data_IF_502345220314
#
_entry.id   IF_502345220314
#
_cell.length_a   1.000
_cell.length_b   1.000
_cell.length_c   1.000
_cell.angle_alpha   90.00
_cell.angle_beta   90.00
_cell.angle_gamma   90.00
#
_symmetry.space_group_name_H-M   'P 1'
#
loop_
_entity.id
_entity.type
_entity.pdbx_description
1 polymer ?
#
# COMPACT_ATOMS: atom_id res chain seq x y z
N UNK A 1 -11.56 -17.31 31.54
CA UNK A 1 -12.22 -16.93 30.43
C UNK A 1 -13.33 -16.70 30.88
N UNK A 2 -14.20 -16.94 31.77
CA UNK A 2 -15.13 -15.99 32.53
C UNK A 2 -15.00 -14.00 32.89
N UNK A 3 -13.84 -14.06 32.91
CA UNK A 3 -13.37 -12.81 33.74
C UNK A 3 -12.95 -11.70 32.43
N UNK A 4 -12.34 -12.79 31.71
CA UNK A 4 -11.99 -12.20 30.17
C UNK A 4 -12.93 -11.42 29.34
N UNK A 5 -14.08 -11.89 29.37
CA UNK A 5 -15.10 -11.77 28.56
C UNK A 5 -16.25 -10.93 29.43
N UNK A 6 -16.14 -10.95 30.43
CA UNK A 6 -16.74 -9.72 31.18
C UNK A 6 -15.78 -8.56 31.24
N UNK A 7 -14.56 -8.52 30.85
CA UNK A 7 -13.53 -7.20 30.71
C UNK A 7 -14.06 -6.89 29.15
N UNK A 8 -13.75 -7.79 28.29
CA UNK A 8 -14.30 -7.17 26.58
C UNK A 8 -15.45 -6.88 26.51
N UNK A 9 -16.51 -6.99 27.07
CA UNK A 9 -17.96 -6.87 27.26
C UNK A 9 -17.45 -5.30 28.18
N UNK A 10 -17.08 -4.93 29.04
CA UNK A 10 -17.15 -3.91 29.93
C UNK A 10 -16.30 -2.70 29.13
N UNK A 11 -15.49 -3.01 27.74
CA UNK A 11 -14.34 -1.79 27.71
C UNK A 11 -14.96 -1.09 26.57
N UNK A 12 -14.86 0.56 27.31
CA UNK A 12 -15.84 1.44 26.69
C UNK A 12 -15.30 1.49 25.24
N UNK A 13 -15.20 0.45 24.05
CA UNK A 13 -14.55 0.82 22.95
C UNK A 13 -14.68 -0.70 22.18
N UNK A 14 -14.64 -0.65 20.74
CA UNK A 14 -14.65 -1.61 20.05
C UNK A 14 -13.22 -2.47 20.16
N UNK A 15 -13.15 -3.88 20.50
CA UNK A 15 -12.12 -4.45 19.85
C UNK A 15 -12.67 -5.26 19.02
N UNK A 16 -11.24 -5.82 18.55
CA UNK A 16 -11.11 -6.32 17.07
C UNK A 16 -10.06 -6.75 16.99
N UNK A 17 -9.65 -7.98 15.61
CA UNK A 17 -8.79 -8.40 15.36
C UNK A 17 -9.02 -8.68 13.35
N UNK A 18 -8.07 -8.49 12.97
CA UNK A 18 -7.71 -8.98 11.43
C UNK A 18 -6.88 -10.01 11.80
N UNK A 19 -7.75 -11.17 10.66
CA UNK A 19 -6.85 -12.21 9.97
C UNK A 19 -6.14 -11.81 8.56
N UNK A 20 -4.56 -11.58 8.48
CA UNK A 20 -4.34 -10.70 7.51
C UNK A 20 -3.90 -11.43 5.98
N UNK A 21 -3.81 -12.99 5.98
CA UNK A 21 -3.55 -13.94 5.36
C UNK A 21 -5.31 -14.21 4.26
N UNK A 22 -6.07 -13.95 4.96
CA UNK A 22 -7.30 -14.20 4.74
C UNK A 22 -8.25 -12.22 4.92
N UNK A 23 -7.53 -11.72 5.05
CA UNK A 23 -8.07 -10.37 5.04
C UNK A 23 -9.88 -10.31 6.07
N UNK A 24 -10.01 -11.29 6.71
CA UNK A 24 -10.85 -11.04 7.47
C UNK A 24 -11.05 -10.58 9.13
N UNK A 25 -11.89 -9.51 9.04
CA UNK A 25 -12.04 -8.91 10.33
C UNK A 25 -13.24 -9.62 11.37
N UNK A 26 -12.45 -9.94 12.74
CA UNK A 26 -12.94 -10.24 13.68
C UNK A 26 -13.33 -9.04 15.03
N UNK A 27 -14.70 -9.37 15.36
CA UNK A 27 -14.92 -8.09 16.29
C UNK A 27 -15.84 -8.97 17.59
N UNK A 28 -15.18 -8.34 18.85
CA UNK A 28 -15.38 -9.60 20.11
C UNK A 28 -15.58 -8.78 21.23
N UNK A 29 -16.65 -7.59 21.07
CA UNK A 29 -17.84 -6.62 21.77
C UNK A 29 -18.38 -6.15 20.70
N UNK A 30 -19.96 -5.73 21.32
CA UNK A 30 -20.74 -4.76 20.87
C UNK A 30 -20.23 -3.13 21.25
N UNK A 31 -20.04 -2.28 20.57
CA UNK A 31 -19.80 -0.99 20.69
C UNK A 31 -20.49 0.00 18.87
N UNK A 32 -21.14 0.73 19.63
CA UNK A 32 -21.24 1.91 18.58
C UNK A 32 -21.24 2.93 18.60
N UNK A 33 -21.00 4.06 17.55
CA UNK A 33 -21.11 5.11 17.68
C UNK A 33 -22.62 5.98 16.94
N UNK A 34 -23.24 6.63 17.15
CA UNK A 34 -24.25 7.03 16.37
C UNK A 34 -24.05 7.42 14.85
N UNK A 35 -24.59 6.95 13.74
CA UNK A 35 -24.39 7.54 12.36
C UNK A 35 -23.12 6.85 11.88
N UNK A 36 -22.29 5.93 12.88
CA UNK A 36 -20.89 5.48 11.84
C UNK A 36 -21.51 3.95 12.04
N UNK A 37 -21.17 3.08 10.72
CA UNK A 37 -21.14 1.85 10.79
C UNK A 37 -19.57 1.26 10.89
N UNK A 38 -19.25 1.40 12.39
CA UNK A 38 -17.80 0.79 12.72
C UNK A 38 -17.06 -0.39 11.85
N UNK A 39 -17.84 -1.42 11.80
CA UNK A 39 -17.23 -2.36 11.26
C UNK A 39 -16.88 -2.35 9.27
N UNK A 40 -17.90 -1.45 9.21
CA UNK A 40 -17.81 -0.84 7.68
C UNK A 40 -16.67 -0.16 7.64
N UNK A 41 -16.45 1.12 8.43
CA UNK A 41 -15.11 2.13 8.77
C UNK A 41 -13.62 1.09 8.44
N UNK A 42 -13.55 -0.23 9.15
CA UNK A 42 -12.96 -1.37 9.37
C UNK A 42 -13.06 -1.74 8.21
N UNK A 43 -13.47 -2.25 7.37
CA UNK A 43 -13.90 -2.81 6.31
C UNK A 43 -13.55 -1.72 4.80
N UNK A 44 -14.14 -0.84 4.38
CA UNK A 44 -14.72 -0.11 3.17
C UNK A 44 -13.99 1.45 3.27
N UNK A 45 -12.91 1.51 2.69
CA UNK A 45 -12.15 2.74 2.59
C UNK A 45 -13.00 3.63 1.55
N UNK A 46 -13.83 3.39 0.56
CA UNK A 46 -14.61 4.27 0.43
C UNK A 46 -16.16 5.00 1.33
N UNK A 47 -16.23 4.10 2.29
CA UNK A 47 -16.70 4.11 3.23
C UNK A 47 -16.27 5.26 4.17
N UNK A 48 -14.65 4.99 4.57
CA UNK A 48 -13.89 5.92 5.59
C UNK A 48 -13.75 7.01 4.89
N UNK A 49 -13.58 7.53 3.31
CA UNK A 49 -13.16 8.78 2.78
C UNK A 49 -14.26 9.66 3.09
N UNK A 50 -15.86 9.05 2.78
CA UNK A 50 -17.18 9.89 3.47
C UNK A 50 -17.22 9.97 4.78
N UNK A 51 -17.21 9.15 5.82
CA UNK A 51 -16.90 9.36 7.51
C UNK A 51 -16.05 9.94 8.01
N UNK A 52 -14.85 9.92 7.66
CA UNK A 52 -14.01 10.78 8.13
C UNK A 52 -13.53 12.13 7.54
N UNK A 53 -13.41 12.76 8.62
CA UNK A 53 -12.77 14.78 8.03
C UNK A 53 -11.49 14.63 6.95
N UNK A 54 -11.83 15.27 5.92
CA UNK A 54 -10.95 15.28 4.80
C UNK A 54 -9.38 15.21 5.85
N UNK A 55 -9.55 16.39 6.60
CA UNK A 55 -8.11 16.65 7.37
C UNK A 55 -7.53 15.38 8.36
N UNK A 56 -7.80 14.50 8.16
CA UNK A 56 -8.06 13.74 9.23
C UNK A 56 -7.60 12.01 8.28
N UNK A 57 -8.25 12.26 7.30
CA UNK A 57 -8.51 10.76 6.35
C UNK A 57 -7.00 10.18 5.78
N UNK A 58 -5.89 11.08 5.82
CA UNK A 58 -4.45 11.09 5.47
C UNK A 58 -3.78 9.74 6.56
N UNK A 59 -4.38 10.40 8.18
CA UNK A 59 -3.34 9.64 8.92
C UNK A 59 -3.70 8.27 9.29
N UNK A 60 -5.53 8.39 8.79
CA UNK A 60 -6.40 7.17 8.98
C UNK A 60 -5.80 6.47 8.10
N UNK A 61 -5.44 6.47 7.04
CA UNK A 61 -4.80 5.53 5.96
C UNK A 61 -3.32 4.94 6.18
N UNK A 62 -2.94 5.78 7.11
CA UNK A 62 -1.49 5.64 7.38
C UNK A 62 -1.60 4.26 8.92
N UNK A 63 -2.39 4.26 9.51
CA UNK A 63 -2.82 3.25 10.34
C UNK A 63 -2.70 1.92 9.74
N UNK A 64 -3.22 1.80 8.07
CA UNK A 64 -3.36 0.64 7.11
C UNK A 64 -2.25 0.53 7.04
N UNK A 65 -1.31 1.32 6.44
CA UNK A 65 -0.34 0.89 5.86
C UNK A 65 0.69 0.30 7.13
N UNK A 66 0.37 1.00 8.38
CA UNK A 66 1.43 0.04 9.46
C UNK A 66 0.70 -1.02 9.72
N UNK A 67 -0.29 -1.73 9.91
CA UNK A 67 -1.15 -3.05 9.98
C UNK A 67 -0.60 -3.86 9.14
N UNK A 68 -0.46 -2.99 7.64
CA UNK A 68 0.30 -4.17 6.73
C UNK A 68 1.77 -4.31 6.85
N UNK A 69 2.75 -3.25 8.02
CA UNK A 69 4.10 -3.78 7.67
C UNK A 69 3.92 -4.28 8.90
N UNK A 70 2.91 -4.92 9.45
CA UNK A 70 2.91 -5.97 10.99
C UNK A 70 3.71 -4.80 12.13
N UNK A 71 3.34 -3.86 12.46
CA UNK A 71 3.44 -2.55 13.03
C UNK A 71 2.77 -2.33 14.43
N UNK A 72 3.04 -2.22 15.57
CA UNK A 72 1.81 -0.95 16.10
C UNK A 72 1.49 0.14 15.58
N UNK A 73 -0.31 0.68 15.66
CA UNK A 73 -0.21 2.35 15.21
C UNK A 73 -1.08 2.65 15.97
N UNK A 74 -1.36 3.48 15.57
CA UNK A 74 -2.09 4.25 16.56
C UNK A 74 -2.45 5.76 15.70
N UNK A 75 -4.01 6.03 15.84
CA UNK A 75 -4.11 7.26 15.04
C UNK A 75 -5.87 7.82 15.87
N UNK A 76 -5.21 9.38 15.42
CA UNK A 76 -6.71 10.06 16.22
C UNK A 76 -7.68 10.56 14.76
N UNK A 77 -8.72 10.78 14.42
CA UNK A 77 -9.50 11.34 13.77
C UNK A 77 -10.73 11.54 14.14
N UNK A 78 -11.56 12.30 13.81
CA UNK A 78 -12.66 12.93 13.40
C UNK A 78 -13.63 12.36 12.78
N UNK A 79 -15.17 12.34 12.96
CA UNK A 79 -16.02 12.36 11.97
C UNK A 79 -16.54 13.37 11.17
N UNK A 80 -17.02 12.86 9.95
CA UNK A 80 -17.60 14.45 8.84
C UNK A 80 -19.36 14.45 9.73
N UNK A 81 -19.54 13.55 9.96
CA UNK A 81 -21.10 13.92 10.36
C UNK A 81 -21.15 12.88 11.92
N UNK A 82 -21.18 14.05 12.83
CA UNK A 82 -21.72 13.26 14.48
C UNK A 82 -20.76 14.73 15.42
N UNK A 83 -21.87 14.43 16.35
CA UNK A 83 -21.60 15.38 17.52
C UNK A 83 -20.11 14.87 18.18
N UNK A 84 -20.11 13.40 18.36
CA UNK A 84 -18.93 13.48 18.93
C UNK A 84 -17.66 14.26 19.19
N UNK A 85 -16.67 13.73 19.89
CA UNK A 85 -15.34 14.36 20.35
C UNK A 85 -14.48 13.03 19.44
N UNK A 86 -13.19 13.29 19.33
CA UNK A 86 -12.28 12.85 18.37
C UNK A 86 -12.25 11.06 18.88
N UNK A 87 -11.56 10.08 17.87
CA UNK A 87 -11.45 8.87 18.09
C UNK A 87 -10.28 8.78 18.08
N UNK A 88 -9.93 7.24 18.59
CA UNK A 88 -8.68 6.38 18.50
C UNK A 88 -8.73 5.51 18.02
N UNK A 89 -8.12 5.07 17.09
CA UNK A 89 -7.92 3.51 16.46
C UNK A 89 -6.20 3.14 16.89
N UNK A 90 -6.69 1.89 17.47
CA UNK A 90 -4.51 1.83 17.77
C UNK A 90 -4.75 -0.03 17.51
N UNK A 91 -3.65 -0.67 17.28
CA UNK A 91 -3.69 -1.77 16.93
C UNK A 91 -2.29 -1.76 16.59
N UNK A 92 -1.51 -3.57 16.66
CA UNK A 92 -0.41 -4.08 16.96
C UNK A 92 -0.55 -5.69 16.57
N UNK A 93 0.41 -5.84 15.74
CA UNK A 93 0.82 -7.57 15.58
C UNK A 93 0.58 -8.36 16.78
N UNK A 94 0.05 -9.65 16.35
CA UNK A 94 0.48 -10.58 17.13
C UNK A 94 1.71 -11.19 17.20
N UNK A 95 2.04 -12.35 17.77
CA UNK A 95 3.61 -12.50 18.07
C UNK A 95 4.11 -13.30 16.89
N UNK A 96 3.20 -14.08 15.70
CA UNK A 96 3.36 -14.86 14.69
C UNK A 96 2.73 -13.54 13.28
N UNK A 97 2.72 -12.78 13.47
CA UNK A 97 2.03 -11.48 12.68
C UNK A 97 1.33 -11.69 11.71
N UNK A 98 0.52 -12.58 11.99
CA UNK A 98 -0.82 -13.29 11.21
C UNK A 98 -1.75 -12.80 11.21
N UNK A 99 -2.53 -12.56 12.37
CA UNK A 99 -3.33 -11.90 12.88
C UNK A 99 -2.68 -10.64 13.55
N UNK A 100 -3.68 -9.01 13.56
CA UNK A 100 -3.84 -8.06 13.94
C UNK A 100 -4.85 -7.62 14.88
N UNK A 101 -4.36 -7.16 16.23
CA UNK A 101 -5.66 -6.86 17.32
C UNK A 101 -5.41 -5.52 17.21
N UNK A 102 -6.63 -4.90 17.73
CA UNK A 102 -6.83 -3.70 18.14
C UNK A 102 -7.97 -3.07 18.49
N UNK A 103 -8.26 -1.59 19.02
CA UNK A 103 -9.02 -1.21 19.33
C UNK A 103 -9.46 0.28 18.77
N UNK A 104 -11.16 0.46 19.08
CA UNK A 104 -11.24 1.71 18.79
C UNK A 104 -12.30 2.08 19.65
N UNK A 105 -11.64 3.60 20.67
CA UNK A 105 -13.04 4.43 21.46
C UNK A 105 -12.79 5.85 21.03
N UNK A 106 -13.78 6.30 21.83
CA UNK A 106 -13.62 7.92 21.76
C UNK A 106 -12.17 7.95 22.58
N UNK A 107 -12.16 9.14 22.42
CA UNK A 107 -10.33 9.80 22.78
C UNK A 107 -10.55 10.74 23.48
N UNK A 108 -10.07 10.49 24.77
CA UNK A 108 -10.07 11.75 25.64
C UNK A 108 -8.73 12.93 25.41
N UNK A 109 -9.01 14.17 24.83
CA UNK A 109 -8.05 14.14 24.61
C UNK A 109 -8.22 15.86 25.62
N UNK A 110 -6.97 16.77 25.72
CA UNK A 110 -7.40 17.81 26.37
C UNK A 110 -7.64 19.12 25.68
N UNK A 111 -8.57 20.18 26.60
CA UNK A 111 -9.32 21.04 25.32
C UNK A 111 -8.72 21.84 24.08
N UNK A 112 -7.15 22.00 24.52
CA UNK A 112 -6.63 22.58 23.67
C UNK A 112 -6.44 21.94 22.29
N UNK A 113 -6.73 20.93 22.25
CA UNK A 113 -6.84 19.73 20.98
C UNK A 113 -8.07 19.60 20.44
N UNK A 114 -9.24 20.35 20.97
CA UNK A 114 -10.69 20.15 20.60
C UNK A 114 -10.81 21.76 19.76
N UNK A 115 -9.95 22.39 20.28
CA UNK A 115 -9.99 24.46 19.87
C UNK A 115 -9.01 24.39 18.66
N UNK A 116 -8.02 24.13 18.71
CA UNK A 116 -7.19 24.30 17.52
C UNK A 116 -6.46 23.76 16.27
N UNK A 117 -7.52 22.40 16.07
CA UNK A 117 -7.32 21.54 15.37
C UNK A 117 -5.99 20.54 14.96
N UNK A 118 -5.96 21.02 13.15
CA UNK A 118 -4.66 20.36 12.80
C UNK A 118 -3.08 19.82 13.03
N UNK A 119 -2.58 21.67 13.99
CA UNK A 119 -1.80 21.65 14.67
C UNK A 119 -1.31 20.97 15.72
N UNK A 120 -2.51 20.29 16.38
CA UNK A 120 -2.01 19.63 17.98
C UNK A 120 -2.28 17.61 17.07
N UNK A 121 -2.91 17.55 16.07
CA UNK A 121 -3.05 16.47 15.34
C UNK A 121 -1.33 15.71 14.97
N UNK A 122 -0.91 16.68 14.08
CA UNK A 122 0.71 16.57 13.73
C UNK A 122 1.62 16.23 14.90
N UNK A 123 1.79 17.14 15.87
CA UNK A 123 2.57 17.25 17.06
C UNK A 123 2.22 15.73 17.38
N UNK A 124 1.55 15.28 17.73
CA UNK A 124 0.64 13.93 18.69
C UNK A 124 1.16 12.74 18.00
N UNK A 125 1.46 12.92 16.63
CA UNK A 125 1.47 11.29 16.04
C UNK A 125 2.93 11.27 15.65
N UNK A 126 3.27 12.11 15.38
CA UNK A 126 5.19 12.12 14.93
C UNK A 126 5.95 11.17 16.40
N UNK A 127 5.95 11.56 17.31
CA UNK A 127 6.84 11.20 18.50
C UNK A 127 6.54 9.80 18.99
N UNK A 128 5.22 9.06 19.21
CA UNK A 128 5.36 7.25 19.11
C UNK A 128 5.46 6.48 18.78
N UNK A 129 5.37 7.37 16.71
CA UNK A 129 5.83 6.22 15.73
C UNK A 129 7.23 5.57 15.49
N UNK A 130 7.29 3.98 15.54
CA UNK A 130 8.53 3.86 15.10
C UNK A 130 9.08 3.37 13.99
N UNK A 131 8.52 4.46 12.48
CA UNK A 131 8.79 4.41 11.34
C UNK A 131 9.67 6.13 11.65
N UNK A 132 10.25 6.43 10.32
CA UNK A 132 10.69 7.43 10.17
C UNK A 132 10.03 8.54 9.48
N UNK A 133 9.53 9.04 10.22
CA UNK A 133 8.47 10.77 10.29
C UNK A 133 8.94 12.13 9.83
N UNK A 134 8.39 13.02 9.38
CA UNK A 134 9.17 14.03 9.40
C UNK A 134 8.15 15.02 8.61
N UNK A 135 8.14 16.48 9.15
CA UNK A 135 7.49 17.53 8.74
C UNK A 135 8.54 18.18 8.46
N UNK A 136 7.57 19.20 7.06
CA UNK A 136 8.72 19.67 5.57
C UNK A 136 7.47 20.73 5.69
N UNK A 137 7.86 22.12 6.04
CA UNK A 137 7.50 23.08 5.45
C UNK A 137 8.14 23.79 3.90
N UNK A 138 7.04 23.84 2.88
CA UNK A 138 7.68 24.16 1.70
C UNK A 138 8.25 25.19 1.20
N UNK A 139 7.97 26.48 1.54
CA UNK A 139 7.99 28.02 1.20
C UNK A 139 9.47 27.68 2.05
N UNK A 140 9.66 27.22 3.66
CA UNK A 140 11.30 27.80 4.07
C UNK A 140 12.24 26.72 3.74
N UNK A 141 11.39 25.53 3.68
CA UNK A 141 12.21 24.11 3.09
C UNK A 141 12.75 23.79 4.40
N UNK A 142 12.33 24.17 5.55
CA UNK A 142 12.78 23.28 7.00
C UNK A 142 11.98 22.36 7.60
N UNK A 143 13.02 21.18 8.60
CA UNK A 143 12.07 20.38 8.93
C UNK A 143 11.49 20.61 10.36
N UNK A 144 10.09 20.92 10.40
CA UNK A 144 9.44 21.99 11.74
C UNK A 144 9.20 20.16 12.91
N UNK A 145 9.74 19.08 12.28
CA UNK A 145 9.30 17.91 13.62
C UNK A 145 9.80 16.86 12.79
N UNK A 146 10.68 16.31 12.89
CA UNK A 146 10.97 14.64 12.78
C UNK A 146 11.25 13.99 14.31
N UNK A 147 10.70 12.44 13.89
CA UNK A 147 10.53 11.86 15.23
C UNK A 147 11.83 10.84 15.17
N UNK A 148 12.00 10.00 16.11
CA UNK A 148 13.17 9.25 16.66
C UNK A 148 13.46 8.51 15.95
N UNK A 149 12.88 7.76 15.18
CA UNK A 149 13.06 6.74 14.08
C UNK A 149 13.36 7.52 12.86
N UNK A 150 13.52 8.93 12.78
CA UNK A 150 13.82 9.19 11.40
C UNK A 150 15.16 9.89 12.02
N UNK A 151 15.67 10.34 13.16
CA UNK A 151 16.35 11.09 13.83
C UNK A 151 17.54 9.65 13.84
N UNK A 152 17.22 8.04 13.97
CA UNK A 152 18.31 7.33 14.27
C UNK A 152 18.48 7.14 12.52
N UNK A 153 17.66 6.90 11.11
CA UNK A 153 18.30 7.00 10.00
C UNK A 153 19.19 8.11 9.50
N UNK A 154 18.83 9.30 10.20
CA UNK A 154 19.40 10.38 8.97
C UNK A 154 20.53 10.84 10.20
N UNK A 155 20.62 11.01 11.02
CA UNK A 155 21.39 12.00 11.88
C UNK A 155 22.70 11.12 12.25
N UNK A 156 23.77 11.28 12.27
CA UNK A 156 25.21 10.69 12.76
C UNK A 156 25.14 11.38 14.26
N UNK A 157 25.84 10.44 14.87
CA UNK A 157 25.86 10.26 16.55
C UNK A 157 26.40 11.43 16.54
N UNK A 158 26.13 12.45 17.08
CA UNK A 158 26.86 14.00 18.34
C UNK A 158 26.75 15.04 16.70
N UNK A 159 25.52 15.19 15.56
CA UNK A 159 25.54 16.26 14.91
C UNK A 159 25.34 17.45 15.81
N UNK A 160 26.02 18.78 15.47
CA UNK A 160 25.96 19.86 16.58
C UNK A 160 24.53 21.06 15.60
N UNK A 161 24.77 20.58 14.41
CA UNK A 161 23.09 21.41 13.46
C UNK A 161 22.40 20.78 12.98
N UNK A 162 22.04 19.75 13.93
CA UNK A 162 20.28 19.31 14.30
C UNK A 162 20.38 18.73 12.29
N UNK A 163 19.21 17.68 12.35
CA UNK A 163 18.66 17.15 10.63
C UNK A 163 18.23 18.43 9.76
N UNK A 164 18.80 17.80 8.97
CA UNK A 164 18.74 18.91 7.82
C UNK A 164 18.02 18.55 6.59
N UNK A 165 17.13 19.20 5.59
CA UNK A 165 16.63 18.96 4.54
C UNK A 165 17.63 18.25 3.52
N UNK A 166 18.88 18.85 3.52
CA UNK A 166 19.72 18.79 2.29
C UNK A 166 20.52 17.24 2.79
N UNK A 167 20.51 16.63 4.21
CA UNK A 167 21.04 15.42 5.07
C UNK A 167 20.19 14.66 4.19
N UNK A 168 18.63 14.95 4.47
CA UNK A 168 17.59 13.75 4.34
C UNK A 168 17.73 13.65 2.41
N UNK A 169 17.85 14.48 1.58
CA UNK A 169 17.82 14.60 0.33
C UNK A 169 18.77 15.86 -0.05
N UNK A 170 20.30 15.30 -0.12
CA UNK A 170 21.01 16.11 -1.11
C UNK A 170 20.59 16.33 -2.01
N UNK A 171 20.90 17.77 -2.84
CA UNK A 171 21.04 18.31 -4.12
C UNK A 171 20.04 17.52 -5.23
N UNK A 172 20.28 16.45 -5.74
CA UNK A 172 19.81 15.39 -7.01
C UNK A 172 18.70 15.30 -6.30
N UNK A 173 18.67 14.44 -4.81
CA UNK A 173 17.46 13.72 -4.18
C UNK A 173 16.22 15.02 -4.27
N UNK A 174 16.34 16.49 -3.29
CA UNK A 174 15.61 17.74 -3.08
C UNK A 174 14.87 17.53 -4.05
N UNK A 175 14.72 17.39 -4.95
CA UNK A 175 13.65 18.31 -6.06
C UNK A 175 12.74 17.23 -6.26
N UNK A 176 12.72 15.93 -6.53
CA UNK A 176 11.84 14.61 -6.50
C UNK A 176 10.86 14.80 -5.48
N UNK A 177 11.75 15.00 -4.06
CA UNK A 177 11.01 15.27 -2.89
C UNK A 177 10.09 16.48 -3.20
N UNK A 178 10.47 17.50 -3.21
CA UNK A 178 9.63 19.19 -3.09
C UNK A 178 8.44 18.95 -4.50
N UNK A 179 9.04 18.15 -5.53
CA UNK A 179 8.07 18.22 -6.68
C UNK A 179 6.78 17.19 -6.02
N UNK A 180 6.60 16.23 -5.49
CA UNK A 180 6.37 14.99 -4.95
C UNK A 180 5.39 15.77 -3.64
N UNK A 181 5.52 16.86 -2.87
CA UNK A 181 5.48 17.31 -1.74
C UNK A 181 4.46 18.43 -2.19
N UNK A 182 4.60 19.38 -3.35
CA UNK A 182 3.48 19.77 -4.08
C UNK A 182 2.52 19.36 -4.60
N UNK A 183 2.58 18.08 -5.55
CA UNK A 183 1.63 17.58 -6.01
C UNK A 183 0.91 16.74 -4.70
N UNK A 184 1.54 16.44 -3.20
CA UNK A 184 0.84 16.07 -2.56
C UNK A 184 -0.64 17.50 -1.86
N UNK A 185 -0.09 18.47 -1.85
CA UNK A 185 -0.82 19.32 -1.46
C UNK A 185 -1.83 19.74 -2.12
N UNK A 186 -1.42 19.34 -3.57
CA UNK A 186 -3.08 19.38 -4.87
C UNK A 186 -3.85 18.68 -5.01
N UNK A 187 -3.22 17.34 -4.52
CA UNK A 187 -4.10 16.04 -4.58
C UNK A 187 -4.46 15.00 -3.33
N UNK A 188 -4.07 16.13 -2.11
CA UNK A 188 -4.34 15.76 -0.78
C UNK A 188 -3.60 14.36 -0.24
N UNK A 189 -2.91 14.05 -0.91
CA UNK A 189 -2.02 12.41 -0.37
C UNK A 189 -0.92 13.03 -1.61
N UNK A 190 0.52 12.14 -1.68
CA UNK A 190 1.32 11.59 -2.64
C UNK A 190 1.69 10.00 -2.27
N UNK A 191 1.86 9.22 -2.74
CA UNK A 191 2.48 7.83 -2.47
C UNK A 191 3.26 7.46 -3.97
N UNK A 192 4.85 7.04 -3.31
CA UNK A 192 5.62 6.67 -4.12
C UNK A 192 7.01 6.25 -4.19
N UNK A 193 8.04 5.74 -4.52
CA UNK A 193 9.39 5.53 -4.40
C UNK A 193 10.06 7.00 -4.17
N UNK A 194 10.67 7.61 -3.52
CA UNK A 194 11.95 8.41 -3.41
C UNK A 194 13.22 7.99 -3.11
N UNK A 195 14.11 8.51 -3.33
CA UNK A 195 15.90 8.17 -2.96
C UNK A 195 15.87 9.20 -1.79
N UNK A 196 16.68 8.81 -1.16
CA UNK A 196 17.52 9.14 0.74
C UNK A 196 18.69 9.18 0.61
N UNK A 197 19.30 10.07 1.14
CA UNK A 197 20.73 9.80 1.65
C UNK A 197 20.57 9.40 3.47
N UNK A 198 21.08 8.43 3.52
CA UNK A 198 21.34 7.77 5.24
C UNK A 198 22.46 8.94 5.95
N UNK A 199 22.39 9.11 7.69
CA UNK A 199 23.47 8.99 8.19
C UNK A 199 25.09 9.46 7.57
N UNK A 200 25.00 7.57 6.77
CA UNK A 200 26.47 7.37 6.61
C UNK A 200 26.63 7.54 4.78
N UNK A 201 25.99 8.62 4.23
CA UNK A 201 25.85 9.70 3.13
C UNK A 201 25.31 8.17 2.13
N UNK A 202 24.76 6.86 2.52
CA UNK A 202 24.80 5.76 1.09
C UNK A 202 22.88 6.37 0.90
N UNK A 203 22.75 6.47 -0.46
CA UNK A 203 22.03 6.86 -1.24
C UNK A 203 20.73 5.26 -1.05
N UNK A 204 19.85 5.17 -0.69
CA UNK A 204 18.29 4.64 -0.42
C UNK A 204 16.72 5.04 -1.02
N UNK A 205 16.27 3.98 -1.77
CA UNK A 205 14.97 4.36 -2.12
C UNK A 205 14.03 4.08 -0.93
N UNK A 206 13.48 4.63 -0.61
CA UNK A 206 12.13 4.18 0.33
C UNK A 206 10.77 4.46 -0.53
N UNK A 207 10.02 3.67 0.09
CA UNK A 207 8.27 4.35 -0.38
C UNK A 207 8.26 5.31 0.68
N UNK A 208 7.49 6.24 0.18
CA UNK A 208 7.57 7.82 0.95
C UNK A 208 5.28 8.03 0.69
N UNK A 209 4.98 8.32 1.70
CA UNK A 209 3.57 8.75 1.74
C UNK A 209 4.15 10.39 2.28
N UNK A 210 3.30 11.26 1.43
CA UNK A 210 3.78 12.82 1.27
C UNK A 210 2.16 13.39 1.63
N UNK A 211 1.90 13.73 2.45
CA UNK A 211 0.28 14.13 3.40
C UNK A 211 0.71 15.90 4.07
N UNK A 212 -0.29 16.53 3.15
CA UNK A 212 -0.50 18.33 3.50
C UNK A 212 -0.96 17.40 5.04
N UNK A 213 -0.21 18.83 5.63
CA UNK A 213 -0.11 18.70 7.43
C UNK A 213 -0.27 20.39 7.65
N UNK A 214 -1.65 21.30 6.83
CA UNK A 214 -1.83 22.53 7.57
C UNK A 214 -3.42 23.27 6.93
N UNK A 215 -3.80 23.83 7.57
CA UNK A 215 -5.39 24.10 7.59
C UNK A 215 -5.81 25.44 6.25
N UNK A 216 -7.18 25.38 5.80
CA UNK A 216 -7.41 27.09 4.68
C UNK A 216 -6.84 27.89 5.18
N UNK A 217 -6.04 27.65 4.30
CA UNK A 217 -5.49 29.85 3.92
C UNK A 217 -3.87 29.67 4.25
N UNK A 218 -3.37 28.40 4.38
CA UNK A 218 -1.71 28.45 4.37
C UNK A 218 -0.97 27.27 4.61
N UNK A 219 -2.22 26.19 3.87
CA UNK A 219 -1.79 24.99 3.76
C UNK A 219 -0.29 24.72 2.64
N UNK A 220 1.01 24.45 3.35
CA UNK A 220 2.09 24.56 2.96
C UNK A 220 2.98 23.67 3.61
N UNK A 221 2.70 23.04 4.44
CA UNK A 221 3.74 22.35 5.55
C UNK A 221 2.67 20.62 4.77
N UNK A 222 4.28 19.90 4.53
CA UNK A 222 4.10 18.44 3.80
C UNK A 222 4.47 17.45 5.07
N UNK A 223 4.01 16.74 5.89
CA UNK A 223 4.35 15.51 6.14
C UNK A 223 4.61 14.25 5.11
N UNK A 224 6.21 14.32 5.67
CA UNK A 224 6.96 12.64 4.83
C UNK A 224 6.90 11.39 5.77
N UNK A 225 6.03 10.79 5.54
CA UNK A 225 6.78 9.01 5.84
C UNK A 225 7.55 8.54 5.14
N UNK A 226 8.37 7.96 5.68
CA UNK A 226 8.87 6.49 5.03
C UNK A 226 8.51 5.00 5.29
N UNK A 227 8.16 4.34 4.49
CA UNK A 227 7.40 3.09 4.67
C UNK A 227 8.39 2.41 4.18
N UNK A 228 8.70 1.03 4.80
CA UNK A 228 9.59 0.31 4.25
C UNK A 228 10.57 0.55 3.47
N UNK A 229 11.57 0.78 4.10
CA UNK A 229 13.51 1.69 3.94
C UNK A 229 13.69 -0.07 4.14
N UNK A 230 14.71 -0.43 2.43
CA UNK A 230 15.15 -1.67 2.72
C UNK A 230 16.40 -1.40 3.72
N UNK A 231 16.31 -3.05 4.44
CA UNK A 231 17.85 -3.26 5.10
C UNK A 231 18.92 -3.34 5.01
N UNK A 232 19.28 -3.83 3.10
CA UNK A 232 20.27 -3.19 2.47
C UNK A 232 20.20 -3.24 0.95
N UNK A 233 20.94 -2.96 0.02
CA UNK A 233 20.64 -3.08 -1.27
C UNK A 233 21.05 -4.59 -1.62
N UNK A 234 20.12 -5.33 -1.78
CA UNK A 234 20.95 -6.69 -2.28
C UNK A 234 21.36 -6.59 -3.97
N UNK A 235 22.50 -6.33 -4.58
CA UNK A 235 22.71 -6.71 -5.73
C UNK A 235 22.24 -8.38 -6.68
N UNK A 236 21.38 -7.99 -7.06
CA UNK A 236 21.01 -9.02 -7.98
C UNK A 236 21.14 -8.39 -9.57
N UNK A 237 22.48 -8.53 -10.11
CA UNK A 237 22.43 -8.53 -11.36
C UNK A 237 21.78 -9.27 -12.46
N UNK A 238 21.11 -9.19 -13.35
CA UNK A 238 20.13 -9.85 -14.15
C UNK A 238 21.04 -11.25 -14.79
N UNK A 239 21.10 -12.26 -14.94
CA UNK A 239 21.60 -13.39 -15.91
C UNK A 239 21.68 -12.71 -17.15
N UNK A 240 22.57 -13.18 -17.85
CA UNK A 240 22.99 -12.58 -19.32
C UNK A 240 21.56 -13.66 -20.16
N UNK A 241 21.04 -12.57 -21.45
CA UNK A 241 20.07 -13.30 -21.89
C UNK A 241 20.93 -14.33 -22.99
N UNK A 242 20.11 -15.85 -23.06
CA UNK A 242 20.56 -16.56 -23.79
C UNK A 242 20.31 -16.55 -25.26
N UNK A 243 20.65 -16.98 -26.44
CA UNK A 243 20.70 -16.28 -27.78
C UNK A 243 19.24 -16.27 -28.36
N UNK A 244 18.95 -15.97 -29.63
CA UNK A 244 17.66 -15.38 -29.90
C UNK A 244 17.18 -17.03 -29.97
N UNK A 245 16.41 -17.25 -29.88
CA UNK A 245 14.80 -18.03 -30.16
C UNK A 245 14.09 -16.87 -30.62
N UNK A 246 13.90 -17.21 -32.07
CA UNK A 246 12.84 -15.85 -32.03
C UNK A 246 11.61 -15.81 -31.15
N UNK A 247 11.51 -14.82 -30.75
CA UNK A 247 10.97 -14.58 -29.67
C UNK A 247 9.64 -14.02 -30.24
N UNK A 248 8.72 -14.31 -30.37
CA UNK A 248 7.30 -14.17 -30.77
C UNK A 248 6.63 -12.79 -30.52
N UNK A 249 6.22 -11.78 -30.50
CA UNK A 249 5.43 -10.85 -30.43
C UNK A 249 4.86 -10.86 -29.21
N UNK A 250 4.59 -10.30 -28.86
CA UNK A 250 4.09 -10.22 -27.03
C UNK A 250 2.52 -10.79 -27.27
N UNK A 251 1.58 -10.37 -27.98
CA UNK A 251 0.78 -11.05 -28.16
C UNK A 251 0.63 -12.63 -28.44
N UNK A 252 1.57 -13.39 -29.22
CA UNK A 252 1.41 -14.31 -29.63
C UNK A 252 1.72 -14.91 -28.44
N UNK A 253 2.80 -14.73 -28.50
CA UNK A 253 3.78 -15.20 -26.85
C UNK A 253 2.64 -15.46 -25.82
N UNK A 254 1.71 -14.64 -25.51
CA UNK A 254 0.81 -14.83 -24.93
C UNK A 254 -0.16 -15.88 -24.62
N UNK A 255 -0.52 -15.97 -25.63
CA UNK A 255 -1.66 -16.44 -26.35
C UNK A 255 -0.53 -17.60 -26.25
N UNK A 256 0.35 -18.62 -26.84
CA UNK A 256 1.01 -19.67 -26.82
C UNK A 256 1.05 -19.88 -25.10
N UNK A 257 1.83 -19.37 -24.41
CA UNK A 257 1.50 -19.27 -23.31
C UNK A 257 0.32 -19.76 -22.30
N UNK A 258 -0.99 -19.19 -22.77
CA UNK A 258 -2.09 -19.85 -22.28
C UNK A 258 -2.39 -21.17 -23.13
N UNK A 259 -2.06 -21.20 -24.22
CA UNK A 259 -2.29 -22.36 -24.92
C UNK A 259 -2.09 -24.00 -24.46
N UNK A 260 -0.45 -23.61 -23.91
CA UNK A 260 0.17 -24.62 -22.89
C UNK A 260 -0.48 -25.00 -21.78
N UNK A 261 -1.26 -23.97 -20.96
CA UNK A 261 -2.04 -24.14 -20.02
C UNK A 261 -3.38 -24.03 -20.16
N UNK A 262 -4.29 -24.58 -21.16
CA UNK A 262 -5.32 -23.77 -21.62
C UNK A 262 -6.42 -25.34 -21.04
N UNK A 263 -5.82 -25.88 -20.29
CA UNK A 263 -6.90 -27.29 -19.64
C UNK A 263 -7.46 -26.39 -18.17
N UNK A 264 -6.26 -25.90 -17.44
CA UNK A 264 -5.72 -25.51 -16.11
C UNK A 264 -6.62 -24.09 -15.86
N UNK A 265 -6.84 -23.15 -16.95
CA UNK A 265 -6.91 -21.87 -16.89
C UNK A 265 -7.90 -21.57 -18.11
N UNK A 266 -8.81 -20.80 -17.91
CA UNK A 266 -9.69 -19.83 -18.59
C UNK A 266 -9.58 -18.54 -19.62
N UNK A 267 -8.20 -17.94 -19.03
CA UNK A 267 -7.26 -16.82 -19.30
C UNK A 267 -6.03 -16.48 -19.02
N UNK A 268 -5.11 -15.65 -19.61
CA UNK A 268 -3.54 -15.51 -19.06
C UNK A 268 -3.78 -13.94 -19.16
N UNK A 269 -3.44 -13.20 -18.47
CA UNK A 269 -3.23 -11.30 -18.24
C UNK A 269 -1.71 -11.39 -18.05
N UNK A 270 -1.52 -10.38 -18.53
CA UNK A 270 0.20 -9.41 -18.36
C UNK A 270 -0.51 -7.93 -17.43
N UNK A 271 -0.06 -7.64 -16.61
CA UNK A 271 -0.06 -6.58 -15.91
C UNK A 271 1.56 -5.67 -16.37
N UNK A 272 1.77 -4.79 -16.83
CA UNK A 272 2.91 -4.14 -17.02
C UNK A 272 2.82 -3.08 -16.07
N UNK A 273 3.83 -2.94 -14.79
CA UNK A 273 3.24 -1.95 -13.63
C UNK A 273 4.32 -0.71 -14.01
N UNK A 274 3.90 0.30 -13.91
CA UNK A 274 4.23 1.24 -14.33
C UNK A 274 4.53 2.53 -13.20
N UNK A 275 4.50 1.87 -11.50
CA UNK A 275 4.35 2.28 -10.51
C UNK A 275 5.18 3.80 -10.12
N UNK A 276 6.19 4.09 -10.78
CA UNK A 276 6.63 5.77 -11.32
C UNK A 276 5.57 6.69 -12.00
N UNK A 277 5.21 5.68 -12.50
CA UNK A 277 3.63 6.79 -13.10
C UNK A 277 2.47 6.66 -12.77
N UNK A 278 2.04 6.36 -11.48
CA UNK A 278 0.73 5.43 -11.10
C UNK A 278 0.10 4.65 -11.27
N UNK A 279 0.12 4.34 -12.64
CA UNK A 279 -0.31 2.93 -13.92
C UNK A 279 -0.03 1.89 -13.88
N UNK A 280 -1.26 1.13 -14.40
CA UNK A 280 -1.29 -0.42 -14.74
C UNK A 280 -1.64 -0.62 -16.23
N UNK A 281 -0.67 -1.37 -16.87
CA UNK A 281 -1.22 -1.50 -18.08
C UNK A 281 -1.40 -2.91 -18.37
N UNK A 282 -2.65 -3.16 -19.05
CA UNK A 282 -3.13 -4.96 -19.15
C UNK A 282 -2.86 -5.21 -20.73
N UNK A 283 -2.55 -6.58 -20.78
CA UNK A 283 -2.54 -7.62 -21.66
C UNK A 283 -3.55 -8.93 -21.88
N UNK A 284 -4.19 -9.40 -22.08
CA UNK A 284 -4.85 -10.62 -22.13
C UNK A 284 -5.14 -11.50 -23.52
N UNK A 285 -5.13 -12.89 -22.87
CA UNK A 285 -4.91 -13.84 -24.15
C UNK A 285 -6.03 -15.12 -23.72
N UNK A 286 -6.41 -15.81 -24.03
CA UNK A 286 -7.68 -16.78 -23.57
C UNK A 286 -8.93 -16.53 -23.50
N UNK A 287 -10.10 -17.10 -23.87
CA UNK A 287 -11.70 -16.89 -23.72
C UNK A 287 -12.04 -15.82 -22.82
N UNK A 288 -11.36 -15.83 -21.39
CA UNK A 288 -11.76 -14.71 -20.45
C UNK A 288 -11.65 -13.48 -20.77
N UNK A 289 -10.54 -13.19 -21.89
CA UNK A 289 -10.04 -11.57 -22.09
C UNK A 289 -10.45 -11.60 -23.72
N UNK A 290 -10.69 -12.12 -24.18
CA UNK A 290 -11.49 -11.89 -25.33
C UNK A 290 -12.28 -10.71 -25.99
N UNK A 291 -12.81 -10.34 -24.86
CA UNK A 291 -13.34 -8.73 -25.16
C UNK A 291 -12.25 -7.38 -24.04
N UNK A 292 -11.28 -7.56 -23.77
CA UNK A 292 -10.45 -6.54 -23.01
C UNK A 292 -9.75 -6.00 -24.35
N UNK A 293 -10.12 -4.72 -24.06
CA UNK A 293 -9.09 -4.19 -24.51
C UNK A 293 -7.37 -4.29 -24.64
N UNK A 294 -6.71 -4.51 -25.51
CA UNK A 294 -5.18 -4.87 -25.76
C UNK A 294 -4.76 -3.28 -25.24
N UNK A 295 -4.16 -3.11 -23.99
CA UNK A 295 -3.12 -2.26 -23.62
C UNK A 295 -4.35 -1.08 -23.16
N UNK A 296 -4.94 -2.32 -21.93
CA UNK A 296 -5.94 -0.94 -21.60
C UNK A 296 -5.62 -0.54 -19.97
N UNK A 297 -5.72 0.54 -19.65
CA UNK A 297 -4.75 1.68 -18.81
C UNK A 297 -5.51 1.84 -17.23
N UNK A 298 -5.02 1.46 -16.29
CA UNK A 298 -5.31 1.81 -15.02
C UNK A 298 -4.73 1.88 -14.05
N UNK A 299 -5.21 2.83 -13.02
CA UNK A 299 -4.69 3.56 -11.96
C UNK A 299 -3.96 2.40 -11.03
N UNK A 300 -2.63 2.76 -10.45
CA UNK A 300 -1.89 1.53 -9.62
C UNK A 300 -2.55 1.87 -8.29
N UNK A 301 -3.32 2.79 -7.80
CA UNK A 301 -3.66 2.74 -6.41
C UNK A 301 -5.43 2.04 -6.70
N UNK A 302 -5.53 1.00 -5.16
CA UNK A 302 -6.74 0.01 -5.76
C UNK A 302 -6.45 -1.10 -6.31
N UNK A 303 -5.18 -1.88 -6.95
CA UNK A 303 -4.91 -2.76 -7.87
C UNK A 303 -4.48 -3.64 -6.69
N UNK A 304 -4.33 -5.23 -7.70
CA UNK A 304 -3.58 -5.93 -7.04
C UNK A 304 -2.41 -6.08 -7.25
N UNK A 305 -1.69 -5.23 -7.61
CA UNK A 305 -0.22 -4.94 -8.13
C UNK A 305 0.14 -3.82 -6.59
N UNK A 306 -1.17 -3.23 -6.81
CA UNK A 306 -0.61 -2.41 -5.37
C UNK A 306 -0.72 -3.27 -4.13
N UNK A 307 -1.31 -4.35 -3.80
CA UNK A 307 -1.43 -5.01 -2.60
C UNK A 307 -0.23 -6.25 -2.71
N UNK A 308 0.15 -6.69 -3.83
CA UNK A 308 1.26 -7.54 -4.16
C UNK A 308 2.68 -6.99 -3.83
N UNK A 309 2.98 -5.60 -4.38
CA UNK A 309 3.57 -5.10 -3.93
C UNK A 309 3.90 -4.23 -2.89
N UNK A 310 2.41 -4.28 -2.02
CA UNK A 310 2.58 -3.16 -0.94
C UNK A 310 3.00 -4.72 0.63
N UNK A 311 2.24 -6.22 0.04
CA UNK A 311 2.71 -6.79 1.36
C UNK A 311 4.18 -7.53 0.89
N UNK A 312 4.85 -7.32 -0.67
CA UNK A 312 5.96 -8.46 -1.04
C UNK A 312 5.66 -9.92 -0.63
N UNK A 313 4.77 -9.78 -1.83
CA UNK A 313 3.83 -11.47 -2.04
C UNK A 313 4.47 -12.20 -3.28
N UNK A 314 4.50 -13.50 -2.77
CA UNK A 314 5.41 -14.21 -4.06
C UNK A 314 4.36 -14.53 -4.84
N UNK A 315 3.34 -14.76 -4.17
CA UNK A 315 1.65 -15.16 -5.35
C UNK A 315 0.59 -14.55 -4.55
N UNK A 316 -0.65 -14.17 -5.13
CA UNK A 316 -1.82 -14.43 -4.64
C UNK A 316 -2.85 -14.86 -5.44
N UNK A 317 -3.53 -15.76 -4.27
CA UNK A 317 -4.59 -15.88 -4.78
C UNK A 317 -5.89 -15.99 -4.86
N UNK A 318 -6.75 -15.69 -5.42
CA UNK A 318 -8.58 -15.22 -4.76
C UNK A 318 -8.87 -15.77 -5.52
N UNK A 319 -10.18 -16.40 -4.60
CA UNK A 319 -11.02 -17.89 -4.68
C UNK A 319 -12.45 -17.52 -5.09
N UNK A 320 -12.54 -16.17 -4.73
CA UNK A 320 -13.76 -15.75 -5.50
C UNK A 320 -13.75 -14.01 -5.73
N UNK A 321 -13.71 -13.72 -7.01
CA UNK A 321 -13.46 -11.81 -7.31
C UNK A 321 -15.02 -11.05 -6.79
N UNK A 322 -15.97 -11.92 -6.59
CA UNK A 322 -17.38 -11.47 -5.94
C UNK A 322 -17.54 -11.34 -4.85
N UNK A 323 -16.93 -11.89 -3.89
CA UNK A 323 -16.38 -11.82 -2.53
C UNK A 323 -15.09 -10.97 -2.20
N UNK A 324 -14.63 -10.32 -3.10
CA UNK A 324 -13.29 -9.26 -3.35
C UNK A 324 -13.61 -7.89 -2.15
N UNK A 325 -12.62 -7.60 -1.94
CA UNK A 325 -12.69 -5.72 -1.65
C UNK A 325 -11.94 -5.36 -2.68
N UNK A 326 -11.16 -5.87 -3.37
CA UNK A 326 -10.29 -5.29 -4.35
C UNK A 326 -10.89 -4.22 -5.52
N UNK A 327 -10.93 -3.20 -5.40
CA UNK A 327 -11.61 -2.23 -6.41
C UNK A 327 -11.44 -2.75 -7.63
N UNK A 328 -10.36 -3.16 -8.54
CA UNK A 328 -9.87 -4.09 -9.33
C UNK A 328 -10.40 -5.39 -9.41
N UNK A 329 -10.76 -5.93 -8.76
CA UNK A 329 -11.70 -7.14 -8.78
C UNK A 329 -13.19 -7.06 -9.66
N UNK A 330 -13.84 -5.70 -9.50
CA UNK A 330 -14.98 -5.40 -10.06
C UNK A 330 -14.92 -4.54 -11.23
N UNK A 331 -13.81 -4.12 -11.65
CA UNK A 331 -13.55 -3.31 -13.19
C UNK A 331 -12.68 -3.84 -14.24
N UNK A 332 -12.03 -4.92 -13.76
CA UNK A 332 -11.30 -5.76 -14.57
C UNK A 332 -11.64 -7.52 -14.61
N UNK A 333 -11.81 -7.99 -13.72
CA UNK A 333 -12.30 -8.99 -13.62
C UNK A 333 -13.71 -10.05 -13.92
N UNK A 334 -14.15 -9.28 -12.39
CA UNK A 334 -16.06 -9.64 -12.42
C UNK A 334 -16.65 -9.43 -14.05
N UNK A 335 -16.58 -8.30 -14.56
CA UNK A 335 -16.91 -7.81 -16.45
C UNK A 335 -17.08 -9.25 -16.97
N UNK A 336 -15.46 -9.63 -17.03
CA UNK A 336 -15.07 -10.76 -17.67
C UNK A 336 -15.57 -12.07 -17.69
N UNK A 337 -16.17 -12.00 -16.78
CA UNK A 337 -16.51 -13.58 -15.86
C UNK A 337 -15.28 -14.13 -15.55
N UNK A 338 -14.82 -13.63 -14.88
CA UNK A 338 -13.64 -14.14 -13.85
C UNK A 338 -13.93 -14.15 -12.41
N UNK A 339 -14.41 -15.61 -11.88
CA UNK A 339 -14.23 -16.36 -10.32
C UNK A 339 -13.34 -16.59 -9.72
N UNK A 340 -12.19 -16.48 -10.42
CA UNK A 340 -11.30 -16.79 -9.45
C UNK A 340 -9.60 -16.62 -10.07
N UNK A 341 -8.69 -16.07 -9.67
CA UNK A 341 -7.44 -15.75 -10.26
C UNK A 341 -5.99 -16.56 -9.44
N UNK A 342 -5.20 -16.88 -10.25
CA UNK A 342 -3.46 -16.26 -9.07
C UNK A 342 -2.73 -15.66 -9.79
N UNK A 343 -2.12 -14.98 -9.16
CA UNK A 343 -1.20 -13.67 -9.99
C UNK A 343 -0.25 -14.58 -9.29
N UNK A 344 1.04 -13.91 -9.93
CA UNK A 344 2.19 -14.62 -10.09
C UNK A 344 3.35 -13.26 -10.63
N UNK A 345 3.57 -12.22 -9.22
CA UNK A 345 4.54 -11.25 -9.05
C UNK A 345 6.05 -10.95 -9.45
N UNK A 346 7.07 -10.35 -10.25
CA UNK A 346 7.85 -10.06 -11.26
C UNK A 346 8.73 -9.10 -10.78
N UNK A 347 9.83 -8.83 -9.59
CA UNK A 347 10.20 -7.91 -9.40
C UNK A 347 11.35 -7.37 -9.81
N UNK A 348 11.68 -6.57 -9.90
CA UNK A 348 13.53 -6.09 -10.51
C UNK A 348 13.96 -5.20 -9.62
N UNK A 349 14.95 -4.05 -10.02
CA UNK A 349 15.86 -3.39 -9.37
C UNK A 349 14.87 -1.85 -8.74
N UNK A 350 14.06 -1.67 -9.70
CA UNK A 350 12.68 -0.68 -8.89
C UNK A 350 11.84 -1.43 -8.46
N UNK A 351 11.17 -2.40 -7.86
CA UNK A 351 10.46 -3.07 -7.41
C UNK A 351 9.08 -3.96 -8.18
N UNK A 352 7.95 -3.82 -8.02
CA UNK A 352 7.24 -4.82 -9.14
C UNK A 352 7.64 -3.99 -10.14
N UNK A 353 7.63 -4.88 -10.95
CA UNK A 353 7.20 -4.88 -12.77
C UNK A 353 6.28 -5.16 -13.29
N UNK A 354 5.94 -6.62 -12.96
CA UNK A 354 5.17 -6.94 -13.55
C UNK A 354 3.99 -8.26 -12.94
N UNK A 355 3.02 -8.20 -12.99
CA UNK A 355 2.68 -9.63 -12.66
C UNK A 355 1.56 -10.20 -13.60
N UNK A 356 2.15 -11.66 -13.82
CA UNK A 356 1.22 -12.06 -14.70
C UNK A 356 -0.30 -13.10 -13.97
N UNK A 357 -1.30 -12.78 -14.21
CA UNK A 357 -2.57 -13.99 -14.00
C UNK A 357 -2.95 -14.67 -14.76
N UNK A 358 -3.18 -15.86 -13.83
CA UNK A 358 -3.65 -16.92 -14.22
C UNK A 358 -5.40 -16.87 -13.62
N UNK A 359 -6.35 -16.81 -14.80
CA UNK A 359 -7.65 -16.67 -14.33
C UNK A 359 -8.42 -17.58 -14.95
N UNK A 360 -9.70 -18.09 -13.70
CA UNK A 360 -10.74 -19.18 -14.60
C UNK A 360 -12.31 -18.43 -13.81
N UNK A 361 -12.83 -19.03 -14.95
CA UNK A 361 -14.75 -18.16 -14.72
C UNK A 361 -15.11 -19.69 -13.91
N UNK A 362 -14.20 -20.69 -13.10
CA UNK A 362 -14.67 -20.63 -11.45
C UNK A 362 -14.38 -20.15 -10.74
N UNK A 363 -15.08 -20.55 -9.46
CA UNK A 363 -14.51 -19.81 -8.41
C UNK A 363 -14.11 -20.96 -7.84
N UNK A 364 -12.63 -20.72 -6.91
CA UNK A 364 -11.92 -21.80 -6.13
C UNK A 364 -10.98 -22.37 -7.19
N UNK A 365 -10.75 -22.09 -8.55
CA UNK A 365 -10.04 -23.00 -9.18
C UNK A 365 -8.35 -23.16 -9.20
N UNK A 366 -7.86 -22.44 -8.15
CA UNK A 366 -6.34 -22.14 -7.46
C UNK A 366 -6.28 -23.03 -6.48
N UNK A 367 -5.88 -23.87 -6.13
CA UNK A 367 -5.39 -23.97 -4.93
C UNK A 367 -4.17 -23.72 -4.34
N UNK A 368 -3.50 -24.43 -3.30
CA UNK A 368 -2.23 -23.57 -2.48
C UNK A 368 -1.46 -24.28 -3.21
N UNK A 369 -1.65 -25.87 -4.19
CA UNK A 369 -0.30 -25.95 -5.06
C UNK A 369 -0.16 -24.99 -6.42
N UNK A 370 -1.12 -23.90 -6.37
CA UNK A 370 -0.90 -23.13 -7.91
C UNK A 370 0.35 -22.46 -8.21
N UNK A 371 0.95 -22.83 -7.08
CA UNK A 371 2.55 -21.73 -7.10
C UNK A 371 3.50 -22.72 -7.95
N UNK A 372 3.30 -24.16 -7.50
CA UNK A 372 4.45 -25.02 -8.16
C UNK A 372 3.60 -25.89 -9.28
N UNK A 373 2.14 -25.60 -9.57
CA UNK A 373 1.69 -25.96 -10.82
C UNK A 373 1.91 -24.87 -11.73
N UNK A 374 1.80 -23.68 -11.46
CA UNK A 374 2.23 -22.34 -13.00
C UNK A 374 3.76 -22.32 -12.71
N UNK A 375 4.71 -22.57 -11.79
CA UNK A 375 6.12 -22.12 -11.77
C UNK A 375 6.60 -22.31 -12.65
N UNK A 376 6.08 -22.81 -13.96
CA UNK A 376 6.29 -23.21 -15.54
C UNK A 376 6.42 -22.32 -16.16
N UNK A 377 5.61 -21.19 -16.26
CA UNK A 377 5.30 -20.46 -16.37
C UNK A 377 6.01 -19.32 -16.73
N UNK A 378 6.89 -18.87 -15.79
CA UNK A 378 7.53 -18.03 -15.17
C UNK A 378 8.65 -17.60 -16.22
N UNK A 379 9.22 -18.19 -16.62
CA UNK A 379 10.84 -18.47 -17.17
C UNK A 379 10.48 -17.87 -18.61
N UNK A 380 9.93 -18.74 -19.46
CA UNK A 380 9.06 -18.55 -20.34
C UNK A 380 8.49 -16.69 -20.80
N UNK A 381 7.28 -16.25 -19.52
CA UNK A 381 7.19 -15.50 -19.51
C UNK A 381 8.02 -14.16 -19.65
N UNK A 382 8.83 -14.24 -18.26
CA UNK A 382 10.04 -13.37 -18.25
C UNK A 382 10.81 -12.96 -19.30
N UNK A 383 11.18 -14.13 -20.43
CA UNK A 383 12.08 -14.01 -21.31
C UNK A 383 11.13 -12.95 -22.64
N UNK A 384 9.92 -13.44 -22.40
CA UNK A 384 8.45 -12.81 -23.38
C UNK A 384 8.85 -11.36 -22.89
N UNK A 385 8.49 -10.96 -21.77
CA UNK A 385 8.73 -9.17 -21.82
C UNK A 385 9.97 -8.59 -21.43
N UNK A 386 10.71 -9.78 -21.29
CA UNK A 386 12.22 -8.64 -21.38
C UNK A 386 12.86 -9.06 -23.15
N UNK A 387 12.28 -9.42 -23.67
CA UNK A 387 12.51 -9.30 -25.06
C UNK A 387 11.09 -8.23 -25.84
N UNK A 388 10.16 -8.03 -25.26
CA UNK A 388 8.79 -6.87 -25.93
C UNK A 388 9.31 -5.63 -25.17
N UNK A 389 10.02 -5.37 -23.92
CA UNK A 389 10.21 -4.20 -23.63
C UNK A 389 11.49 -3.55 -24.21
N UNK A 390 12.44 -4.58 -24.87
CA UNK A 390 13.66 -4.07 -25.86
C UNK A 390 13.62 -3.64 -26.97
N UNK A 391 12.33 -4.37 -27.84
CA UNK A 391 11.90 -3.58 -28.95
C UNK A 391 11.03 -2.10 -28.64
N UNK A 392 10.41 -2.07 -27.24
CA UNK A 392 9.74 -0.87 -27.14
C UNK A 392 10.39 0.61 -26.75
N UNK A 393 11.93 0.27 -26.62
CA UNK A 393 12.57 1.65 -25.18
C UNK A 393 13.29 1.93 -27.23
#
# INVERSE_FOLDING_TARGET
>A
MQQLSHWIAGFPGLIWSIDIPRSRLHVFNEWSIPGLDVPRLLKDARYRKKAVRREDYSLLMEFWDMLAARRPAAVTFRLTRGDGGPYILQGWPGEHGDVYYGFLKEAFLPAAYAADGLAGTCQMDIGGIGYPVFALDLPTQNLLIVNDAARALFAAPHDPDGLTLARIAPDDLSAPLLLAAHKALGDDVWAGTLAFSNAQRRKFSAKVRLTPCGGAGKGRVVRVALLNIPETPDSATPPPPAPPEAIPPLREGLESLFQAHAADMDGLLFSDIQSHRGQVVVYGAGPAFRKLKWGAEHAYEGTIAQDIERFGLRSLTVEDTLDSIKSIDWVLFAPHGVRSYFALPFYGEQGLHAVLICASLRPAAFGADAGERFSALAGPFERLIAAWRAKGR
#
